data_IF_816930332928
#
_entry.id   IF_816930332928
#
_cell.length_a   1.000
_cell.length_b   1.000
_cell.length_c   1.000
_cell.angle_alpha   90.00
_cell.angle_beta   90.00
_cell.angle_gamma   90.00
#
_symmetry.space_group_name_H-M   'P 1'
#
loop_
_entity.id
_entity.type
_entity.pdbx_description
1 polymer ?
#
# COMPACT_ATOMS: atom_id res chain seq x y z
N UNK A 1 -1.46 -22.69 -17.02
CA UNK A 1 -0.79 -22.16 -16.46
C UNK A 1 -0.67 -21.42 -16.04
N UNK A 2 -0.43 -20.74 -15.05
CA UNK A 2 -0.49 -19.22 -13.93
C UNK A 2 -0.01 -18.06 -14.99
N UNK A 3 -0.35 -17.19 -15.84
CA UNK A 3 -0.40 -15.62 -16.31
C UNK A 3 0.04 -14.76 -15.34
N UNK A 4 1.52 -14.00 -15.43
CA UNK A 4 1.78 -12.74 -14.79
C UNK A 4 2.21 -11.94 -16.26
N UNK A 5 1.55 -10.57 -15.81
CA UNK A 5 1.88 -9.18 -16.93
C UNK A 5 2.38 -8.18 -15.59
N UNK A 6 3.57 -7.39 -15.99
CA UNK A 6 3.94 -6.23 -15.24
C UNK A 6 4.28 -5.04 -15.97
N UNK A 7 3.86 -4.31 -15.90
CA UNK A 7 4.17 -2.55 -16.87
C UNK A 7 4.89 -2.16 -16.30
N UNK A 8 6.45 -2.05 -17.06
CA UNK A 8 7.22 -1.22 -16.37
C UNK A 8 6.85 0.47 -16.56
N UNK A 9 6.05 0.47 -15.47
CA UNK A 9 5.39 1.97 -14.76
C UNK A 9 6.50 2.28 -14.20
N UNK A 10 7.35 3.85 -14.03
CA UNK A 10 8.23 4.05 -13.12
C UNK A 10 7.67 4.37 -12.18
N UNK A 11 8.30 4.28 -10.96
CA UNK A 11 7.79 4.54 -9.50
C UNK A 11 7.69 6.29 -9.19
N UNK A 12 7.12 6.58 -8.93
CA UNK A 12 7.04 8.25 -8.34
C UNK A 12 6.84 8.30 -7.03
N UNK A 13 7.19 8.82 -5.50
CA UNK A 13 6.87 9.20 -4.36
C UNK A 13 6.07 10.41 -4.39
N UNK A 14 4.98 10.35 -3.77
CA UNK A 14 3.97 11.80 -3.48
C UNK A 14 5.14 12.27 -2.85
N UNK A 15 4.81 14.20 -2.94
CA UNK A 15 5.45 15.26 -2.47
C UNK A 15 5.35 15.86 -1.13
N UNK A 16 3.71 15.43 -0.82
CA UNK A 16 3.06 16.01 0.55
C UNK A 16 2.27 14.68 0.75
N UNK A 17 1.37 14.78 1.98
CA UNK A 17 0.41 13.95 2.62
C UNK A 17 -0.49 13.91 2.19
N UNK A 18 -0.91 14.83 1.15
CA UNK A 18 -2.21 14.53 0.35
C UNK A 18 -1.83 14.68 -1.18
N UNK A 19 -0.87 13.99 -1.59
CA UNK A 19 -1.05 14.09 -3.64
C UNK A 19 -0.61 13.04 -4.13
N UNK A 20 -1.01 11.72 -3.27
CA UNK A 20 -1.38 10.26 -3.55
C UNK A 20 -1.87 10.78 -5.06
N UNK A 21 -3.23 11.14 -5.08
CA UNK A 21 -3.38 10.88 -6.52
C UNK A 21 -2.74 11.66 -7.63
N UNK A 22 -2.08 12.94 -7.23
CA UNK A 22 -1.00 13.40 -8.31
C UNK A 22 0.09 12.62 -8.80
N UNK A 23 0.68 11.83 -7.50
CA UNK A 23 1.81 11.02 -7.86
C UNK A 23 0.82 9.57 -8.56
N UNK A 24 0.09 9.26 -8.41
CA UNK A 24 -0.48 7.92 -9.41
C UNK A 24 -0.51 9.10 -10.92
N UNK A 25 -1.62 10.06 -10.87
CA UNK A 25 -1.61 10.57 -12.19
C UNK A 25 0.26 10.57 -12.76
N UNK A 26 1.11 10.74 -12.40
CA UNK A 26 2.52 11.46 -12.89
C UNK A 26 3.11 10.35 -13.13
N UNK A 27 2.87 9.67 -12.41
CA UNK A 27 3.27 7.81 -13.04
C UNK A 27 2.60 7.66 -14.68
N UNK A 28 1.46 7.62 -14.33
CA UNK A 28 0.88 6.75 -15.78
C UNK A 28 0.80 8.00 -16.21
N UNK A 29 1.00 9.06 -16.12
CA UNK A 29 1.13 10.04 -17.61
C UNK A 29 2.88 9.75 -18.31
N UNK A 30 3.03 9.84 -17.51
CA UNK A 30 4.81 9.29 -18.08
C UNK A 30 4.80 7.68 -18.71
N UNK A 31 4.18 7.09 -17.99
CA UNK A 31 4.02 5.59 -18.76
C UNK A 31 3.28 6.03 -20.32
N UNK A 32 2.53 6.82 -20.10
CA UNK A 32 1.94 7.48 -21.51
C UNK A 32 2.50 8.31 -22.49
N UNK A 33 3.84 8.32 -21.93
CA UNK A 33 4.90 9.52 -22.72
C UNK A 33 4.50 10.98 -22.78
N UNK A 34 4.10 11.30 -22.04
CA UNK A 34 3.64 12.61 -21.12
C UNK A 34 5.50 12.95 -20.50
N UNK A 35 5.61 12.36 -20.50
CA UNK A 35 7.01 12.79 -19.31
C UNK A 35 6.33 13.27 -18.59
N UNK A 36 7.44 13.17 -17.24
CA UNK A 36 7.47 13.32 -16.13
C UNK A 36 6.75 15.19 -15.69
N UNK A 37 5.24 14.97 -15.17
CA UNK A 37 4.29 15.88 -14.91
C UNK A 37 4.95 16.80 -13.11
N UNK A 38 5.39 17.90 -12.62
CA UNK A 38 4.98 18.16 -11.61
C UNK A 38 3.54 18.05 -10.72
N UNK A 39 3.88 16.78 -9.45
CA UNK A 39 2.72 16.92 -8.83
C UNK A 39 1.97 17.96 -8.18
N UNK A 40 2.35 18.87 -8.15
CA UNK A 40 1.78 20.30 -7.68
C UNK A 40 0.20 20.50 -8.78
N UNK A 41 0.96 20.80 -9.70
CA UNK A 41 0.45 21.15 -11.33
C UNK A 41 -1.23 20.25 -11.19
N UNK A 42 -0.71 18.83 -10.71
CA UNK A 42 -1.64 17.35 -11.20
C UNK A 42 -2.55 17.53 -9.84
N UNK A 43 -1.96 18.05 -8.95
CA UNK A 43 -2.70 18.18 -7.82
C UNK A 43 -3.97 19.39 -8.08
N UNK A 44 -3.08 20.33 -8.16
CA UNK A 44 -4.50 21.59 -8.44
C UNK A 44 -5.77 21.23 -9.81
N UNK A 45 -4.92 20.82 -10.66
CA UNK A 45 -6.31 19.67 -11.94
C UNK A 45 -7.40 18.95 -10.81
N UNK A 46 -6.46 17.90 -10.45
CA UNK A 46 -7.54 16.84 -9.73
C UNK A 46 -7.96 17.78 -8.78
N UNK A 47 -7.79 18.21 -7.82
CA UNK A 47 -9.07 19.11 -6.44
C UNK A 47 -9.47 20.31 -7.19
N UNK A 48 -9.32 20.95 -8.49
CA UNK A 48 -10.16 21.78 -8.94
C UNK A 48 -11.51 20.89 -9.91
N UNK A 49 -11.61 19.76 -10.52
CA UNK A 49 -12.52 18.99 -10.66
C UNK A 49 -12.50 18.08 -9.96
N UNK A 50 -12.21 17.95 -8.89
CA UNK A 50 -13.24 17.05 -8.22
C UNK A 50 -14.77 17.93 -7.39
N UNK A 51 -15.56 17.58 -8.54
CA UNK A 51 -16.92 18.49 -8.59
C UNK A 51 -18.19 17.43 -7.95
N UNK A 52 -18.06 16.35 -8.03
CA UNK A 52 -19.12 15.32 -7.52
C UNK A 52 -19.66 15.75 -6.46
N UNK A 53 -18.01 15.47 -5.38
CA UNK A 53 -18.72 15.78 -4.15
C UNK A 53 -17.28 16.89 -3.57
N UNK A 54 -17.44 17.65 -2.61
CA UNK A 54 -16.54 18.16 -1.93
C UNK A 54 -16.14 17.63 -0.98
N UNK A 55 -14.75 18.30 -0.48
CA UNK A 55 -14.02 17.48 0.37
C UNK A 55 -13.02 16.70 0.60
N UNK A 56 -12.34 16.47 -0.83
CA UNK A 56 -11.32 15.47 -0.93
C UNK A 56 -10.15 15.86 -1.19
N UNK A 57 -9.29 15.65 -1.25
CA UNK A 57 -8.15 15.74 -1.49
C UNK A 57 -7.70 15.61 -3.58
N UNK A 58 -8.16 14.47 -3.76
CA UNK A 58 -8.02 14.27 -4.84
C UNK A 58 -9.37 13.29 -5.22
N UNK A 59 -10.37 13.47 -6.05
CA UNK A 59 -11.66 12.76 -5.68
C UNK A 59 -11.47 11.79 -6.97
N UNK A 60 -13.02 10.82 -7.43
CA UNK A 60 -12.46 9.74 -8.58
C UNK A 60 -12.61 10.55 -9.76
N UNK A 61 -13.75 11.69 -9.96
CA UNK A 61 -13.89 12.27 -11.08
C UNK A 61 -12.81 13.33 -11.62
N UNK A 62 -11.97 14.12 -10.52
CA UNK A 62 -10.98 15.19 -10.89
C UNK A 62 -9.73 14.19 -10.94
N UNK A 63 -9.65 13.03 -10.80
CA UNK A 63 -8.33 12.33 -10.99
C UNK A 63 -8.59 11.92 -12.73
N UNK A 64 -9.63 10.94 -12.85
CA UNK A 64 -10.53 10.70 -13.86
C UNK A 64 -10.32 12.25 -14.91
N UNK A 65 -10.87 13.13 -14.87
CA UNK A 65 -9.93 14.36 -15.85
C UNK A 65 -8.54 14.61 -15.74
N UNK A 66 -7.90 14.65 -15.14
CA UNK A 66 -6.42 15.16 -14.99
C UNK A 66 -5.63 14.62 -15.70
N UNK A 67 -6.18 12.75 -16.08
CA UNK A 67 -5.69 11.63 -17.11
C UNK A 67 -5.89 11.90 -18.22
N UNK A 68 -7.22 12.49 -18.41
CA UNK A 68 -7.58 12.65 -19.69
C UNK A 68 -7.32 14.18 -20.38
N UNK A 69 -7.47 14.97 -19.44
CA UNK A 69 -7.41 16.76 -19.93
C UNK A 69 -5.73 16.84 -20.14
N UNK A 70 -4.79 15.73 -20.09
CA UNK A 70 -3.19 15.93 -20.30
C UNK A 70 -2.70 15.23 -21.74
N UNK A 71 -4.26 15.11 -22.40
CA UNK A 71 -3.74 14.52 -23.99
C UNK A 71 -2.57 13.36 -24.32
N UNK A 72 -2.78 12.39 -23.53
CA UNK A 72 -1.86 11.44 -23.40
C UNK A 72 -2.01 10.32 -24.82
N UNK A 73 -3.00 10.85 -25.64
CA UNK A 73 -3.38 9.73 -26.81
C UNK A 73 -4.31 8.46 -25.97
N UNK A 74 -4.17 8.25 -24.75
CA UNK A 74 -5.25 7.34 -23.48
C UNK A 74 -6.62 7.88 -23.81
N UNK A 75 -7.53 7.12 -23.38
CA UNK A 75 -8.65 8.01 -22.54
C UNK A 75 -8.80 6.94 -21.61
N UNK A 76 -9.22 7.20 -20.11
CA UNK A 76 -9.95 6.81 -19.35
C UNK A 76 -11.29 7.12 -18.41
N UNK A 77 -11.84 5.79 -17.88
CA UNK A 77 -12.87 6.57 -17.53
C UNK A 77 -12.86 6.03 -15.83
N UNK A 78 -13.66 6.47 -14.89
CA UNK A 78 -14.25 6.36 -13.42
C UNK A 78 -15.05 4.84 -13.45
N UNK A 79 -14.69 3.78 -13.19
CA UNK A 79 -15.30 2.74 -12.75
C UNK A 79 -15.30 2.83 -11.20
N UNK A 80 -16.85 2.63 -10.90
CA UNK A 80 -17.18 2.75 -9.75
C UNK A 80 -18.00 1.62 -9.54
N UNK A 81 -17.85 0.71 -9.51
CA UNK A 81 -18.36 -0.76 -9.37
C UNK A 81 -18.97 -1.10 -7.52
N UNK A 82 -20.01 -2.00 -7.90
CA UNK A 82 -20.87 -2.41 -6.78
C UNK A 82 -19.93 -3.71 -5.67
N UNK A 83 -18.89 -4.74 -6.66
CA UNK A 83 -18.47 -5.61 -5.60
C UNK A 83 -16.21 -5.05 -6.05
N UNK A 84 -15.93 -5.90 -5.23
CA UNK A 84 -14.52 -5.72 -5.29
C UNK A 84 -14.28 -6.61 -6.96
N UNK A 85 -14.53 -7.72 -6.56
CA UNK A 85 -14.16 -8.77 -7.67
C UNK A 85 -14.54 -8.53 -9.38
N UNK A 86 -15.71 -7.37 -9.35
CA UNK A 86 -15.92 -6.60 -10.44
C UNK A 86 -14.59 -5.64 -11.05
N UNK A 87 -14.25 -4.67 -9.68
CA UNK A 87 -13.32 -3.88 -10.10
C UNK A 87 -11.82 -4.50 -10.53
N UNK A 88 -11.79 -5.52 -9.23
CA UNK A 88 -11.00 -6.04 -9.81
C UNK A 88 -10.16 -6.81 -11.25
N UNK A 89 -11.51 -6.90 -11.69
CA UNK A 89 -11.20 -7.58 -13.56
C UNK A 89 -11.23 -6.42 -14.24
N UNK A 90 -11.98 -5.32 -14.04
CA UNK A 90 -11.15 -3.87 -14.58
C UNK A 90 -9.75 -4.58 -14.73
N UNK A 91 -9.29 -4.06 -13.34
CA UNK A 91 -8.02 -3.49 -13.09
C UNK A 91 -7.14 -4.93 -14.25
N UNK A 92 -7.45 -5.77 -13.81
CA UNK A 92 -6.61 -7.05 -14.72
C UNK A 92 -6.67 -6.63 -16.08
N UNK A 93 -7.85 -6.12 -16.17
CA UNK A 93 -8.16 -6.03 -17.72
C UNK A 93 -7.47 -5.11 -18.50
N UNK A 94 -7.47 -4.00 -17.99
CA UNK A 94 -6.93 -2.51 -18.43
C UNK A 94 -4.98 -2.87 -18.50
N UNK A 95 -5.02 -3.77 -17.37
CA UNK A 95 -3.33 -3.77 -17.09
C UNK A 95 -2.86 -4.86 -18.78
N UNK A 96 -4.03 -6.12 -19.11
CA UNK A 96 -3.79 -7.24 -20.07
C UNK A 96 -3.66 -6.80 -21.39
N UNK A 97 -5.12 -5.86 -21.50
CA UNK A 97 -5.79 -5.09 -22.82
C UNK A 97 -5.24 -3.49 -23.28
N UNK A 98 -4.97 -3.37 -22.63
CA UNK A 98 -4.46 -1.66 -22.69
C UNK A 98 -2.96 -1.40 -23.19
N UNK A 99 -2.00 -2.18 -21.75
CA UNK A 99 -1.21 -2.10 -21.68
C UNK A 99 -0.38 -0.93 -21.08
N UNK A 100 -1.54 -0.12 -20.30
CA UNK A 100 -1.62 1.08 -18.99
C UNK A 100 -1.99 0.85 -17.62
N UNK A 101 -1.37 0.92 -16.68
CA UNK A 101 -1.35 0.76 -15.43
C UNK A 101 -3.09 1.66 -14.96
N UNK A 102 -3.80 1.00 -14.40
CA UNK A 102 -5.03 1.42 -13.78
C UNK A 102 -4.53 2.13 -12.10
N UNK A 103 -5.40 3.17 -11.69
CA UNK A 103 -5.67 3.74 -10.77
C UNK A 103 -6.29 3.41 -9.59
N UNK A 104 -5.98 2.76 -8.51
CA UNK A 104 -6.92 2.20 -7.43
C UNK A 104 -7.66 3.13 -6.32
N UNK A 105 -8.55 3.16 -5.67
CA UNK A 105 -9.09 3.90 -4.37
C UNK A 105 -8.70 2.70 -3.36
N UNK A 106 -7.99 2.80 -2.28
CA UNK A 106 -7.83 1.42 -1.44
C UNK A 106 -7.92 2.43 0.34
N UNK A 107 -8.42 1.69 0.95
CA UNK A 107 -8.62 1.66 2.04
C UNK A 107 -9.57 2.76 2.48
N UNK A 108 -10.83 1.86 1.85
CA UNK A 108 -12.36 2.90 1.60
C UNK A 108 -11.65 4.54 0.70
N UNK A 109 -11.44 5.48 1.56
CA UNK A 109 -11.46 6.11 0.57
C UNK A 109 -10.41 7.17 0.68
N UNK A 110 -9.08 6.29 1.08
CA UNK A 110 -8.40 7.04 2.10
C UNK A 110 -6.59 7.29 0.84
N UNK A 111 -6.76 6.49 0.13
CA UNK A 111 -5.55 6.87 -0.55
C UNK A 111 -5.72 5.95 -2.31
N UNK A 112 -5.08 6.34 -3.33
CA UNK A 112 -4.57 5.92 -4.37
C UNK A 112 -3.31 5.34 -4.44
N UNK A 113 -3.55 4.60 -5.60
CA UNK A 113 -2.14 3.54 -5.72
C UNK A 113 -2.32 3.35 -7.39
N UNK A 114 -1.63 2.81 -7.77
CA UNK A 114 -0.79 2.39 -9.36
C UNK A 114 -0.81 0.79 -9.44
N UNK A 115 -1.95 0.13 -10.03
CA UNK A 115 -1.38 -0.97 -10.31
C UNK A 115 -0.64 -1.51 -11.35
N UNK A 116 -0.11 -1.93 -11.61
CA UNK A 116 1.12 -2.06 -12.87
C UNK A 116 1.02 -3.79 -13.50
N UNK A 117 0.55 -5.01 -12.41
CA UNK A 117 0.57 -5.86 -12.88
C UNK A 117 -0.50 -6.65 -12.08
N UNK A 118 -0.85 -8.03 -12.62
CA UNK A 118 -1.43 -9.15 -12.10
C UNK A 118 -0.75 -10.36 -12.62
N UNK A 119 -1.18 -11.33 -11.47
CA UNK A 119 -1.24 -12.97 -11.53
C UNK A 119 -2.76 -13.26 -11.44
N UNK A 120 -2.68 -14.46 -12.52
CA UNK A 120 -3.68 -15.24 -12.69
C UNK A 120 -3.66 -16.13 -13.20
N UNK A 121 -5.04 -17.52 -13.05
CA UNK A 121 -4.97 -18.60 -13.74
C UNK A 121 -4.92 -18.82 -14.98
N UNK A 122 -5.52 -17.51 -15.24
CA UNK A 122 -5.23 -17.33 -17.41
C UNK A 122 -5.20 -15.95 -17.55
N UNK A 123 -5.01 -15.63 -18.59
CA UNK A 123 -5.18 -14.58 -19.37
C UNK A 123 -6.74 -13.61 -19.32
N UNK A 124 -7.29 -12.70 -19.16
CA UNK A 124 -8.51 -11.82 -19.59
C UNK A 124 -8.70 -11.79 -20.62
N UNK A 125 -10.04 -12.84 -21.15
CA UNK A 125 -10.26 -12.70 -22.76
C UNK A 125 -10.98 -11.79 -22.86
N UNK A 126 -11.79 -11.01 -22.07
CA UNK A 126 -12.02 -9.58 -22.10
C UNK A 126 -12.73 -9.11 -21.27
N UNK A 127 -13.24 -7.64 -21.00
CA UNK A 127 -13.65 -7.15 -19.60
C UNK A 127 -14.64 -8.10 -18.72
N UNK A 128 -15.33 -8.72 -19.62
CA UNK A 128 -16.55 -9.30 -19.08
C UNK A 128 -16.17 -10.58 -18.35
N UNK A 129 -14.59 -11.38 -18.45
CA UNK A 129 -14.38 -12.20 -18.43
C UNK A 129 -14.34 -13.11 -16.86
N UNK A 130 -15.07 -14.03 -16.57
CA UNK A 130 -15.13 -14.73 -14.89
C UNK A 130 -14.32 -15.84 -15.01
N UNK A 131 -13.91 -16.29 -16.73
CA UNK A 131 -13.28 -17.73 -16.44
C UNK A 131 -11.70 -17.98 -15.48
N UNK A 132 -11.59 -16.90 -15.20
CA UNK A 132 -9.59 -17.48 -14.51
C UNK A 132 -10.31 -16.10 -12.99
N UNK A 133 -9.12 -17.15 -12.32
CA UNK A 133 -9.15 -16.51 -10.95
C UNK A 133 -7.91 -15.47 -10.86
N UNK A 134 -7.75 -14.57 -9.97
CA UNK A 134 -6.84 -13.62 -9.53
C UNK A 134 -6.04 -13.92 -8.48
N UNK A 135 -5.17 -14.38 -8.01
CA UNK A 135 -3.88 -14.54 -7.04
C UNK A 135 -3.36 -13.41 -6.34
N UNK A 136 -2.94 -12.31 -7.31
CA UNK A 136 -2.38 -10.95 -6.87
C UNK A 136 -2.13 -9.82 -7.86
N UNK A 137 -2.05 -8.68 -7.06
CA UNK A 137 -1.38 -7.72 -8.32
C UNK A 137 0.05 -7.06 -7.58
N UNK A 138 0.65 -6.93 -8.74
CA UNK A 138 2.11 -5.56 -8.72
C UNK A 138 1.29 -4.56 -8.58
N UNK A 139 2.20 -3.74 -7.67
CA UNK A 139 1.75 -2.02 -7.01
C UNK A 139 3.00 -1.36 -7.20
N UNK A 140 2.67 -0.44 -7.12
CA UNK A 140 3.29 1.03 -6.76
C UNK A 140 2.44 2.09 -6.03
N UNK A 141 2.58 1.97 -4.70
CA UNK A 141 2.30 2.43 -3.27
C UNK A 141 2.90 3.66 -3.06
N UNK A 142 2.20 5.49 -3.78
CA UNK A 142 3.21 6.57 -3.69
C UNK A 142 3.57 6.82 -2.24
N UNK A 143 2.93 6.45 -1.28
CA UNK A 143 3.62 6.74 0.45
C UNK A 143 4.66 6.07 0.83
N UNK A 144 5.41 6.69 1.65
CA UNK A 144 5.09 7.72 2.53
C UNK A 144 5.11 9.29 1.56
N UNK A 145 5.06 10.31 2.18
CA UNK A 145 5.36 11.63 1.48
C UNK A 145 6.54 11.86 1.91
N UNK A 146 7.71 12.70 0.97
CA UNK A 146 8.41 13.30 0.76
C UNK A 146 8.96 13.56 2.43
N UNK A 147 10.32 13.34 2.65
CA UNK A 147 10.51 13.93 4.59
C UNK A 147 10.41 15.00 4.57
N UNK A 148 10.19 15.58 5.63
CA UNK A 148 10.27 17.08 6.01
C UNK A 148 10.88 17.23 6.87
N UNK A 149 11.88 18.22 6.99
CA UNK A 149 12.44 19.43 6.08
C UNK A 149 13.48 18.25 4.92
N UNK A 150 13.25 18.50 3.79
CA UNK A 150 13.84 18.37 3.35
C UNK A 150 13.70 18.12 1.35
N UNK A 151 14.81 18.58 0.59
CA UNK A 151 14.23 19.58 -0.66
C UNK A 151 13.22 18.26 -1.71
N UNK A 152 12.51 18.76 -2.00
CA UNK A 152 11.32 17.63 -2.93
C UNK A 152 12.37 16.90 -4.00
N UNK A 153 12.33 15.59 -4.06
CA UNK A 153 13.08 14.54 -4.84
C UNK A 153 13.48 15.31 -5.91
N UNK A 154 14.10 15.14 -6.97
CA UNK A 154 14.39 15.33 -7.76
C UNK A 154 13.41 14.42 -9.02
N UNK A 155 12.59 14.90 -9.67
CA UNK A 155 11.55 14.39 -10.47
C UNK A 155 12.40 14.29 -11.84
N UNK A 156 13.54 13.84 -11.63
CA UNK A 156 14.07 13.49 -12.98
C UNK A 156 14.50 12.53 -13.95
N UNK A 157 14.23 12.13 -14.80
CA UNK A 157 14.29 10.15 -15.41
C UNK A 157 15.28 9.42 -15.12
N UNK A 158 16.92 10.28 -14.38
CA UNK A 158 18.04 9.82 -14.38
C UNK A 158 18.39 9.28 -13.06
N UNK A 159 16.85 10.27 -11.71
CA UNK A 159 17.16 9.60 -10.32
C UNK A 159 15.92 8.82 -10.20
N UNK A 160 16.30 8.12 -9.56
CA UNK A 160 15.67 7.18 -9.09
C UNK A 160 13.98 7.53 -7.97
N UNK A 161 13.32 8.35 -8.59
CA UNK A 161 12.08 8.98 -7.99
C UNK A 161 11.98 8.15 -6.70
N UNK A 162 12.56 8.12 -5.43
CA UNK A 162 12.24 8.08 -4.50
C UNK A 162 11.90 6.16 -4.03
N UNK A 163 12.53 5.49 -5.16
CA UNK A 163 12.71 4.03 -5.49
C UNK A 163 13.76 3.61 -4.16
N UNK A 164 14.18 4.16 -3.10
CA UNK A 164 15.29 3.61 -2.56
C UNK A 164 15.21 4.71 -0.76
N UNK A 165 15.62 3.83 -0.09
CA UNK A 165 15.46 3.90 1.54
C UNK A 165 14.36 4.60 2.31
N UNK A 166 14.04 5.17 3.06
CA UNK A 166 13.02 5.96 3.40
C UNK A 166 11.73 6.35 2.90
N UNK A 167 12.08 5.77 1.74
CA UNK A 167 11.62 6.87 0.47
C UNK A 167 10.68 5.81 -0.24
N UNK A 168 9.31 5.84 -0.67
CA UNK A 168 8.19 5.12 -0.86
C UNK A 168 8.04 3.93 -0.60
N UNK A 169 6.69 3.61 -1.46
CA UNK A 169 6.74 2.03 -1.69
C UNK A 169 6.22 1.88 -2.80
N UNK A 170 7.67 0.94 -3.90
CA UNK A 170 7.83 0.91 -4.91
C UNK A 170 7.66 -1.15 -4.92
N UNK A 171 7.51 -1.37 -5.63
CA UNK A 171 7.53 -2.59 -6.64
C UNK A 171 6.82 -3.71 -5.44
N UNK A 172 5.65 -3.80 -5.10
CA UNK A 172 4.64 -4.35 -4.10
C UNK A 172 4.42 -5.86 -4.97
N UNK A 173 4.10 -7.24 -4.04
CA UNK A 173 3.18 -7.92 -4.40
C UNK A 173 1.97 -7.81 -3.50
N UNK A 174 0.96 -8.15 -3.75
CA UNK A 174 -0.14 -7.99 -2.74
C UNK A 174 -0.88 -9.27 -3.31
N UNK A 175 -1.10 -10.29 -2.94
CA UNK A 175 -2.24 -11.29 -2.61
C UNK A 175 -3.35 -11.15 -2.99
N UNK A 176 -4.58 -11.48 -3.84
CA UNK A 176 -5.61 -11.15 -3.78
C UNK A 176 -6.99 -11.13 -2.43
N UNK A 177 -6.45 -12.18 -1.39
CA UNK A 177 -7.10 -12.51 -0.25
C UNK A 177 -6.66 -10.42 0.43
N UNK A 178 -4.97 -10.35 0.78
CA UNK A 178 -5.07 -9.29 1.19
C UNK A 178 -5.58 -8.04 0.73
N UNK A 179 -5.55 -7.87 -1.18
CA UNK A 179 -6.17 -6.93 -1.48
C UNK A 179 -7.73 -6.49 -1.40
N UNK A 180 -8.27 -7.73 -1.60
CA UNK A 180 -9.86 -7.55 -0.52
C UNK A 180 -10.02 -7.00 0.19
N UNK A 181 -9.09 -7.82 1.50
CA UNK A 181 -9.97 -7.35 2.62
C UNK A 181 -9.51 -5.81 3.58
N UNK A 182 -7.95 -5.90 2.46
CA UNK A 182 -7.58 -4.65 2.98
C UNK A 182 -7.26 -3.27 2.32
N UNK A 183 -6.89 -3.88 1.05
CA UNK A 183 -6.67 -2.46 0.34
C UNK A 183 -8.52 -1.70 -0.31
N UNK A 184 -8.61 -3.16 -1.43
CA UNK A 184 -9.98 -2.85 -1.69
C UNK A 184 -11.09 -3.18 -0.78
N UNK A 185 -11.62 -1.92 -0.12
CA UNK A 185 -12.10 -2.36 0.35
C UNK A 185 -13.71 -1.35 0.51
N UNK A 186 -13.56 -0.50 -0.30
CA UNK A 186 -14.94 0.53 -1.30
C UNK A 186 -15.33 1.70 -0.02
N UNK A 187 -15.74 2.62 -1.02
CA UNK A 187 -15.90 3.96 0.01
C UNK A 187 -16.85 3.88 0.91
N UNK A 188 -16.48 4.04 1.91
CA UNK A 188 -17.43 4.02 3.60
C UNK A 188 -19.17 4.92 3.55
N UNK A 189 -18.71 6.28 2.43
CA UNK A 189 -19.77 7.31 2.63
C UNK A 189 -19.51 8.20 1.86
N UNK A 190 -20.54 8.89 1.52
CA UNK A 190 -20.97 10.02 0.55
C UNK A 190 -21.47 9.70 -0.70
N UNK A 191 -20.79 10.41 -1.73
CA UNK A 191 -21.87 9.94 -3.39
C UNK A 191 -21.23 8.66 -4.09
N UNK A 192 -19.98 8.40 -3.61
CA UNK A 192 -19.08 7.30 -3.86
C UNK A 192 -19.51 5.93 -2.78
N UNK A 193 -20.73 6.39 -2.07
CA UNK A 193 -20.84 5.35 -0.72
C UNK A 193 -21.10 3.94 -1.33
N UNK A 194 -20.37 2.56 -0.62
CA UNK A 194 -20.72 1.55 -1.27
C UNK A 194 -19.51 1.14 -2.77
N UNK A 195 -18.95 2.02 -3.17
CA UNK A 195 -18.26 1.71 -4.44
C UNK A 195 -16.91 1.12 -4.20
N UNK A 196 -16.68 0.43 -5.31
CA UNK A 196 -15.31 -0.15 -5.50
C UNK A 196 -14.69 1.18 -6.76
N UNK A 197 -13.84 1.51 -6.58
CA UNK A 197 -12.68 2.66 -7.57
C UNK A 197 -11.88 2.33 -8.24
N UNK A 198 -11.87 2.49 -9.64
CA UNK A 198 -10.66 2.81 -10.24
C UNK A 198 -10.88 3.50 -11.11
N UNK A 199 -9.45 4.63 -11.80
CA UNK A 199 -9.47 4.61 -13.30
C UNK A 199 -8.97 4.02 -13.59
N UNK A 200 -9.80 3.24 -15.02
CA UNK A 200 -9.61 2.50 -15.94
C UNK A 200 -9.91 2.29 -17.18
N UNK A 201 -9.67 1.45 -18.19
CA UNK A 201 -10.07 1.76 -19.65
C UNK A 201 -11.47 1.44 -19.75
N UNK A 202 -12.29 2.33 -21.52
CA UNK A 202 -13.64 2.68 -21.59
C UNK A 202 -14.26 1.30 -21.46
N UNK A 203 -13.50 0.21 -21.52
CA UNK A 203 -15.06 -0.75 -21.93
C UNK A 203 -15.92 -0.72 -20.76
N UNK A 204 -17.45 -1.28 -20.98
CA UNK A 204 -18.28 -1.61 -20.49
C UNK A 204 -18.04 -2.59 -18.85
N UNK A 205 -17.87 -2.90 -17.85
CA UNK A 205 -17.63 -3.54 -16.73
C UNK A 205 -18.62 -5.13 -16.49
N UNK A 206 -18.03 -5.68 -15.73
CA UNK A 206 -18.48 -7.36 -16.00
C UNK A 206 -19.95 -7.21 -15.71
N UNK A 207 -21.14 -8.03 -16.15
CA UNK A 207 -22.24 -7.84 -16.15
C UNK A 207 -22.32 -9.64 -15.16
N UNK A 208 -21.32 -10.49 -15.07
CA UNK A 208 -21.54 -11.80 -14.84
C UNK A 208 -20.60 -11.70 -13.60
N UNK A 209 -20.67 -12.57 -12.55
CA UNK A 209 -19.63 -13.00 -11.31
C UNK A 209 -19.75 -13.91 -11.60
N UNK A 210 -18.60 -14.64 -10.92
CA UNK A 210 -18.05 -15.59 -10.39
C UNK A 210 -19.60 -16.81 -9.87
N UNK A 211 -19.40 -17.96 -10.38
CA UNK A 211 -20.78 -18.65 -9.78
C UNK A 211 -20.29 -18.91 -7.87
N UNK A 212 -18.84 -19.01 -7.65
CA UNK A 212 -18.07 -19.58 -6.64
C UNK A 212 -16.93 -18.58 -6.37
N UNK A 213 -16.55 -17.56 -5.30
CA UNK A 213 -15.12 -17.21 -4.93
C UNK A 213 -14.86 -18.17 -3.93
N UNK A 214 -13.74 -18.43 -4.41
CA UNK A 214 -12.71 -19.57 -3.82
C UNK A 214 -12.46 -18.79 -2.49
N UNK A 215 -13.49 -19.64 -1.15
CA UNK A 215 -13.03 -18.93 0.27
C UNK A 215 -11.68 -19.45 0.82
N UNK A 216 -11.17 -18.29 1.24
CA UNK A 216 -9.87 -18.60 1.71
C UNK A 216 -9.77 -19.58 2.75
N UNK A 217 -8.75 -20.82 2.15
CA UNK A 217 -8.92 -21.91 2.96
C UNK A 217 -7.99 -21.47 4.24
N UNK A 218 -8.76 -21.04 4.90
CA UNK A 218 -8.13 -20.57 6.21
C UNK A 218 -7.50 -21.98 6.99
N UNK A 219 -6.11 -22.78 6.99
CA UNK A 219 -5.65 -23.57 7.36
C UNK A 219 -5.77 -24.00 8.81
N UNK A 220 -6.59 -24.66 9.06
CA UNK A 220 -7.76 -24.79 10.35
C UNK A 220 -7.34 -24.90 11.59
N UNK A 221 -6.12 -24.13 11.75
CA UNK A 221 -5.52 -23.54 13.53
C UNK A 221 -4.91 -22.17 13.43
N UNK A 222 -6.15 -21.18 13.55
CA UNK A 222 -5.86 -19.87 14.44
C UNK A 222 -6.11 -19.62 15.68
N UNK A 223 -5.51 -20.57 16.71
CA UNK A 223 -6.54 -19.95 18.12
C UNK A 223 -4.86 -19.34 19.13
N UNK A 224 -3.48 -20.21 18.27
CA UNK A 224 -2.41 -19.28 18.66
C UNK A 224 -1.62 -18.83 17.42
N UNK A 225 -0.84 -18.05 17.76
CA UNK A 225 -0.02 -17.10 17.12
C UNK A 225 1.24 -17.51 16.52
N UNK A 226 1.18 -17.94 15.11
CA UNK A 226 2.66 -18.54 14.15
C UNK A 226 3.41 -17.52 15.06
N UNK A 227 4.47 -18.88 15.73
CA UNK A 227 5.61 -18.14 16.12
C UNK A 227 6.90 -17.16 15.06
N UNK A 228 7.60 -16.43 15.46
CA UNK A 228 8.56 -15.46 14.60
C UNK A 228 9.15 -16.75 13.91
N UNK A 229 9.70 -17.65 14.43
CA UNK A 229 10.85 -18.52 13.67
C UNK A 229 9.94 -19.18 12.50
N UNK A 230 8.80 -19.72 12.82
CA UNK A 230 7.57 -20.12 11.76
C UNK A 230 7.25 -19.38 10.93
N UNK A 231 6.62 -18.31 10.91
CA UNK A 231 6.91 -17.20 10.06
C UNK A 231 7.74 -17.07 8.93
N UNK A 232 9.42 -16.60 9.41
CA UNK A 232 10.43 -16.59 9.02
C UNK A 232 10.70 -17.95 7.82
N UNK A 233 10.44 -19.24 7.91
CA UNK A 233 10.78 -20.28 7.22
C UNK A 233 9.36 -20.47 6.38
N UNK A 234 8.03 -19.77 6.51
CA UNK A 234 6.70 -19.39 5.76
C UNK A 234 7.41 -18.44 4.62
N UNK A 235 7.83 -17.28 5.05
CA UNK A 235 8.00 -16.21 3.89
C UNK A 235 8.78 -16.68 3.03
N UNK A 236 9.70 -17.43 3.57
CA UNK A 236 10.73 -17.49 2.45
C UNK A 236 10.66 -18.66 1.14
N UNK A 237 9.47 -20.06 1.56
CA UNK A 237 8.89 -20.38 1.28
C UNK A 237 8.01 -19.79 0.25
N UNK A 238 7.25 -19.02 0.54
CA UNK A 238 5.67 -17.90 0.02
C UNK A 238 6.05 -17.60 -1.19
N UNK A 239 7.26 -16.62 -0.93
CA UNK A 239 7.82 -15.82 -2.31
C UNK A 239 8.00 -17.15 -3.68
N UNK A 240 8.38 -18.29 -3.18
CA UNK A 240 8.73 -19.33 -4.47
C UNK A 240 7.21 -20.09 -4.37
N UNK A 241 6.04 -20.26 -3.81
CA UNK A 241 5.03 -21.03 -3.76
C UNK A 241 4.05 -19.81 -4.40
N UNK A 242 4.25 -18.05 -4.67
CA UNK A 242 3.33 -17.23 -5.22
C UNK A 242 4.15 -16.86 -6.33
N UNK A 243 5.57 -17.21 -6.73
CA UNK A 243 5.88 -17.57 -8.32
C UNK A 243 7.28 -16.03 -8.60
N UNK A 244 7.05 -15.64 -7.23
CA UNK A 244 7.85 -13.90 -7.01
C UNK A 244 9.39 -14.19 -7.62
N UNK A 245 9.93 -15.21 -6.89
CA UNK A 245 11.48 -15.65 -7.43
C UNK A 245 11.59 -15.90 -9.04
N UNK A 246 10.80 -16.62 -9.43
CA UNK A 246 10.70 -16.46 -11.10
C UNK A 246 10.86 -15.21 -12.16
N UNK A 247 10.61 -13.95 -11.29
CA UNK A 247 10.20 -12.69 -12.01
C UNK A 247 11.41 -11.66 -12.29
N UNK A 248 11.44 -11.24 -12.83
CA UNK A 248 12.92 -10.49 -13.12
C UNK A 248 13.00 -9.17 -11.95
N UNK A 249 11.76 -8.54 -12.22
CA UNK A 249 11.91 -7.37 -11.39
C UNK A 249 12.22 -8.00 -9.31
N UNK A 250 11.66 -8.96 -9.36
CA UNK A 250 11.95 -9.51 -7.97
C UNK A 250 13.42 -10.34 -7.88
N UNK A 251 13.85 -11.32 -8.63
CA UNK A 251 14.97 -11.97 -8.70
C UNK A 251 15.84 -10.95 -7.90
N UNK A 252 16.69 -10.21 -8.27
CA UNK A 252 17.53 -9.46 -7.88
C UNK A 252 17.40 -9.09 -5.78
N UNK A 253 16.31 -9.06 -5.94
CA UNK A 253 15.78 -8.69 -4.14
C UNK A 253 15.14 -9.98 -3.59
N UNK A 254 15.17 -11.04 -4.09
CA UNK A 254 15.09 -12.78 -3.81
C UNK A 254 15.61 -13.85 -3.68
N UNK A 255 16.70 -13.71 -4.79
CA UNK A 255 17.94 -14.76 -5.21
C UNK A 255 18.70 -14.62 -3.87
N UNK A 256 19.01 -16.09 -3.31
CA UNK A 256 19.78 -16.30 -2.22
C UNK A 256 19.88 -15.40 -0.84
N UNK A 257 18.39 -15.65 -0.70
CA UNK A 257 18.02 -14.76 0.59
C UNK A 257 17.68 -15.71 1.81
N UNK A 258 18.09 -14.79 2.94
CA UNK A 258 18.00 -15.96 3.79
C UNK A 258 16.89 -14.43 5.07
N UNK A 259 16.45 -15.04 6.40
CA UNK A 259 16.09 -14.07 7.49
C UNK A 259 17.56 -13.21 8.01
N UNK A 260 16.78 -11.94 7.98
CA UNK A 260 17.28 -10.97 8.57
C UNK A 260 17.33 -10.10 9.81
N UNK A 261 17.60 -10.05 10.51
CA UNK A 261 17.35 -9.59 11.80
C UNK A 261 15.79 -10.86 12.26
N UNK A 262 15.34 -9.61 12.94
CA UNK A 262 13.86 -10.46 13.78
C UNK A 262 12.67 -10.53 13.28
N UNK A 263 11.75 -11.10 12.86
CA UNK A 263 10.28 -10.64 12.60
C UNK A 263 9.22 -9.66 13.33
N UNK A 264 8.92 -9.06 12.72
CA UNK A 264 8.12 -7.93 13.52
C UNK A 264 6.88 -8.51 13.37
N UNK A 265 5.85 -8.66 15.06
CA UNK A 265 5.05 -8.39 14.73
C UNK A 265 3.76 -7.25 15.12
N UNK A 266 2.66 -7.55 14.05
CA UNK A 266 1.91 -6.36 13.82
C UNK A 266 0.43 -6.74 14.10
N UNK A 267 -0.07 -6.22 14.82
CA UNK A 267 -1.78 -5.91 15.42
C UNK A 267 -2.30 -5.04 14.34
N UNK A 268 -3.53 -5.28 13.85
CA UNK A 268 -4.36 -4.60 13.46
C UNK A 268 -5.30 -3.82 14.26
N UNK A 269 -5.22 -2.45 14.17
CA UNK A 269 -6.39 -1.69 15.08
C UNK A 269 -8.07 -1.65 14.51
N UNK A 270 -7.90 -1.75 13.05
CA UNK A 270 -9.24 -1.47 12.61
C UNK A 270 -9.55 -2.69 12.65
N UNK A 271 -9.11 -3.99 12.82
CA UNK A 271 -10.00 -5.22 12.61
C UNK A 271 -9.78 -6.08 14.26
N UNK A 272 -10.43 -7.05 14.59
CA UNK A 272 -10.53 -7.77 15.89
C UNK A 272 -9.53 -9.05 15.47
N UNK A 273 -8.74 -8.94 16.49
CA UNK A 273 -8.06 -10.04 16.51
C UNK A 273 -7.65 -10.71 15.26
N UNK A 274 -6.86 -9.78 14.53
CA UNK A 274 -6.41 -9.89 13.40
C UNK A 274 -4.33 -9.21 13.46
N UNK A 275 -3.74 -9.97 12.74
CA UNK A 275 -2.25 -9.70 13.08
C UNK A 275 -1.53 -10.57 12.02
N UNK A 276 0.21 -9.79 11.47
CA UNK A 276 0.97 -10.31 10.68
C UNK A 276 1.93 -9.94 11.12
N UNK A 277 2.97 -10.70 10.90
CA UNK A 277 4.46 -10.51 10.68
C UNK A 277 4.73 -9.85 9.91
N UNK A 278 5.87 -9.02 10.12
CA UNK A 278 6.60 -8.34 8.81
C UNK A 278 7.79 -9.14 9.05
N UNK A 279 8.55 -10.24 8.03
CA UNK A 279 9.46 -10.47 7.72
C UNK A 279 10.37 -10.37 6.86
N UNK A 280 11.72 -9.80 7.45
CA UNK A 280 12.78 -9.24 6.70
C UNK A 280 13.47 -10.33 5.86
N UNK A 281 13.40 -10.17 4.73
CA UNK A 281 14.66 -10.94 4.28
C UNK A 281 15.69 -10.42 3.24
N UNK A 282 17.04 -11.02 2.77
CA UNK A 282 17.99 -10.22 2.18
C UNK A 282 19.13 -11.45 2.60
N UNK A 283 20.49 -10.38 2.43
CA UNK A 283 21.62 -11.15 2.24
C UNK A 283 22.90 -10.30 3.28
N UNK A 284 23.43 -11.70 4.16
CA UNK A 284 24.26 -11.03 5.23
C UNK A 284 23.14 -10.51 6.40
N UNK A 285 23.84 -8.93 6.39
CA UNK A 285 22.61 -8.32 7.21
C UNK A 285 22.29 -6.93 6.54
N UNK A 286 22.22 -7.30 5.14
CA UNK A 286 20.92 -6.38 4.59
C UNK A 286 20.35 -6.97 4.32
N UNK A 287 18.77 -6.05 4.65
CA UNK A 287 17.54 -6.49 3.58
C UNK A 287 17.04 -5.61 2.03
N UNK A 288 16.96 -6.75 1.68
CA UNK A 288 16.46 -6.51 0.15
C UNK A 288 15.13 -7.63 -0.08
N UNK A 289 14.27 -7.62 0.77
CA UNK A 289 12.69 -7.44 0.84
C UNK A 289 12.29 -7.84 1.85
N UNK A 290 10.97 -7.81 1.65
CA UNK A 290 9.99 -7.68 2.73
C UNK A 290 8.71 -8.75 2.71
N UNK A 291 8.34 -9.27 3.38
CA UNK A 291 7.31 -10.52 3.42
C UNK A 291 6.28 -9.94 4.36
N UNK A 292 5.14 -9.98 4.49
CA UNK A 292 4.04 -9.85 5.55
C UNK A 292 3.37 -11.57 5.38
N UNK A 293 3.40 -12.43 6.33
CA UNK A 293 2.66 -13.53 6.70
C UNK A 293 1.27 -13.46 7.63
N UNK A 294 0.67 -13.58 7.40
CA UNK A 294 -0.36 -13.74 8.29
C UNK A 294 -0.58 -14.74 9.60
N UNK A 295 -0.22 -13.81 10.91
CA UNK A 295 0.26 -14.65 12.29
C UNK A 295 -0.33 -15.30 13.11
N UNK A 296 -2.04 -15.64 12.22
CA UNK A 296 -2.65 -16.59 12.99
C UNK A 296 -2.78 -17.90 12.02
N UNK A 297 -2.94 -17.72 10.67
CA UNK A 297 -2.86 -19.03 9.48
C UNK A 297 -1.35 -18.82 8.79
N UNK A 298 -0.24 -18.45 9.16
CA UNK A 298 0.71 -18.76 8.47
C UNK A 298 0.88 -18.84 6.77
N UNK A 299 -0.22 -17.70 6.45
CA UNK A 299 -0.64 -17.24 5.24
C UNK A 299 0.16 -16.78 4.30
N UNK A 300 -0.01 -16.22 3.54
CA UNK A 300 1.33 -14.86 2.56
C UNK A 300 -0.12 -14.12 2.01
N UNK A 301 0.25 -12.71 2.82
CA UNK A 301 -0.54 -11.27 2.15
C UNK A 301 0.41 -10.23 1.40
N UNK A 302 1.34 -10.89 1.49
CA UNK A 302 2.09 -9.18 0.78
C UNK A 302 3.57 -9.20 0.85
N UNK A 303 4.43 -9.01 -0.03
CA UNK A 303 5.81 -8.83 -0.18
C UNK A 303 6.20 -7.21 -1.46
N UNK A 304 7.18 -6.68 -0.64
CA UNK A 304 8.07 -5.60 -1.25
C UNK A 304 9.18 -6.25 -1.89
N UNK A 305 9.96 -5.64 -2.68
CA UNK A 305 11.09 -5.27 -3.34
C UNK A 305 11.81 -4.55 -2.72
N UNK A 306 13.43 -4.61 -2.12
CA UNK A 306 13.97 -3.13 -1.60
C UNK A 306 14.99 -3.79 -2.60
N UNK A 307 14.96 -2.52 -4.08
CA UNK A 307 15.88 -2.28 -5.08
C UNK A 307 17.42 -1.80 -4.61
N UNK A 308 17.53 -1.20 -3.27
CA UNK A 308 19.19 -0.65 -3.09
C UNK A 308 19.14 -1.10 -1.75
N UNK A 309 19.86 -1.67 -0.90
CA UNK A 309 20.99 -1.36 -0.48
C UNK A 309 21.08 -0.88 1.08
N UNK A 310 19.86 -0.05 1.06
CA UNK A 310 19.61 0.90 2.14
C UNK A 310 19.50 0.35 3.78
N UNK A 311 19.85 1.39 4.55
CA UNK A 311 19.26 0.92 5.82
C UNK A 311 17.83 1.16 6.27
N UNK A 312 17.28 -0.25 6.28
CA UNK A 312 15.72 -0.88 6.18
C UNK A 312 15.20 -0.06 5.76
N UNK A 313 13.77 -0.47 5.15
CA UNK A 313 12.47 -0.19 4.79
C UNK A 313 11.85 -0.50 5.91
N UNK A 314 11.84 -1.42 6.45
CA UNK A 314 12.01 -2.11 7.98
C UNK A 314 13.04 -0.64 9.43
N UNK A 315 12.02 0.22 9.08
CA UNK A 315 12.68 1.83 10.39
C UNK A 315 12.12 0.54 11.28
N UNK A 316 12.17 -0.67 12.10
CA UNK A 316 12.01 -0.62 13.20
C UNK A 316 13.08 -0.04 14.44
N UNK A 317 13.02 0.77 14.96
CA UNK A 317 13.18 1.38 16.31
C UNK A 317 13.69 0.04 16.99
N UNK A 318 14.84 -0.39 17.68
CA UNK A 318 15.06 -0.73 19.02
C UNK A 318 14.46 -0.41 19.46
N UNK A 319 14.67 -1.08 21.21
CA UNK A 319 13.50 -0.88 22.53
C UNK A 319 14.27 0.44 22.72
N UNK A 320 15.45 0.44 22.69
CA UNK A 320 16.07 2.12 23.38
C UNK A 320 16.10 3.06 22.56
N UNK A 321 15.93 3.26 21.20
CA UNK A 321 15.41 3.97 20.13
C UNK A 321 13.78 4.73 20.64
N UNK A 322 13.00 3.94 20.63
CA UNK A 322 11.93 3.86 20.72
C UNK A 322 11.64 4.58 22.00
N UNK A 323 12.22 4.23 23.32
CA UNK A 323 12.59 4.86 24.64
C UNK A 323 12.56 6.20 24.70
N UNK A 324 14.15 6.45 24.02
CA UNK A 324 14.37 7.71 23.82
C UNK A 324 13.62 8.93 22.96
N UNK A 325 12.65 8.18 21.90
CA UNK A 325 11.77 9.19 21.36
C UNK A 325 10.62 9.48 22.02
N UNK A 326 10.47 8.56 22.84
CA UNK A 326 9.18 8.64 23.55
C UNK A 326 9.07 9.12 24.90
N UNK A 327 10.32 8.71 25.94
CA UNK A 327 10.31 9.51 27.33
C UNK A 327 10.97 11.55 27.20
N UNK A 328 10.85 11.69 28.23
CA UNK A 328 10.32 13.39 28.23
C UNK A 328 10.46 14.70 26.98
N UNK A 329 9.47 13.41 26.30
CA UNK A 329 9.12 14.77 25.26
C UNK A 329 8.18 14.88 25.22
N UNK A 330 7.55 16.19 24.83
CA UNK A 330 6.07 17.12 25.40
C UNK A 330 5.16 16.97 23.96
N UNK A 331 3.94 16.32 24.03
CA UNK A 331 3.21 16.25 22.88
C UNK A 331 2.01 17.31 23.68
N UNK A 332 1.52 17.92 22.30
CA UNK A 332 0.24 18.74 22.51
C UNK A 332 -1.09 17.69 22.12
N UNK A 333 -1.51 17.46 22.82
CA UNK A 333 -2.88 16.98 22.82
C UNK A 333 -4.17 17.39 21.96
N UNK A 334 -5.08 16.22 21.69
CA UNK A 334 -5.96 17.00 20.33
C UNK A 334 -7.10 18.17 21.26
N UNK A 335 -7.44 18.95 20.84
CA UNK A 335 -8.17 20.47 21.29
C UNK A 335 -7.96 21.20 22.04
N UNK A 336 -8.29 21.15 22.98
CA UNK A 336 -7.92 22.11 24.36
C UNK A 336 -6.97 21.81 25.32
N UNK A 337 -6.78 20.55 25.16
CA UNK A 337 -6.20 19.41 26.47
C UNK A 337 -5.12 19.61 26.52
N UNK A 338 -4.43 21.00 26.23
CA UNK A 338 -3.09 21.17 26.81
C UNK A 338 -1.60 20.13 25.86
N UNK A 339 -0.51 19.99 26.76
CA UNK A 339 0.67 19.34 26.53
C UNK A 339 0.81 18.64 28.13
N UNK A 340 1.27 17.69 27.29
CA UNK A 340 2.15 16.06 28.29
C UNK A 340 3.29 15.91 28.06
N UNK A 341 3.99 15.65 29.49
CA UNK A 341 5.17 15.31 28.70
C UNK A 341 5.41 13.96 29.08
N UNK A 342 5.97 12.94 28.57
CA UNK A 342 5.91 11.59 28.72
C UNK A 342 6.93 11.16 29.71
N UNK A 343 6.51 10.30 30.68
CA UNK A 343 7.41 9.62 31.87
C UNK A 343 8.05 8.29 32.00
N UNK A 344 8.93 7.97 32.12
CA UNK A 344 9.38 6.84 31.71
C UNK A 344 8.55 5.70 32.61
N UNK A 345 8.08 6.15 33.99
CA UNK A 345 7.69 5.37 34.31
C UNK A 345 5.91 4.78 34.36
N UNK A 346 5.83 5.99 33.81
CA UNK A 346 4.08 5.93 34.12
C UNK A 346 3.97 5.22 32.57
N UNK A 347 4.20 5.75 31.50
CA UNK A 347 4.14 5.31 30.15
C UNK A 347 4.17 3.64 29.88
N UNK A 348 3.29 3.04 29.31
CA UNK A 348 3.15 1.69 28.75
C UNK A 348 3.48 1.53 27.38
N UNK A 349 4.51 1.10 26.87
CA UNK A 349 4.90 0.66 25.21
C UNK A 349 4.81 -0.63 24.58
N UNK A 350 3.87 -0.21 23.95
CA UNK A 350 3.60 -2.33 23.38
C UNK A 350 4.64 -2.92 23.09
N UNK A 351 4.50 -3.78 23.18
CA UNK A 351 6.03 -5.23 23.28
C UNK A 351 6.03 -5.52 21.38
N UNK A 352 4.54 -5.53 21.17
CA UNK A 352 4.26 -5.59 19.13
C UNK A 352 4.04 -4.40 19.09
N UNK A 353 4.08 -4.08 17.44
CA UNK A 353 3.86 -3.23 16.64
C UNK A 353 2.04 -3.32 16.26
N UNK A 354 1.47 -1.97 16.29
CA UNK A 354 0.37 -1.99 15.33
C UNK A 354 0.16 -0.46 14.75
N UNK A 355 -1.20 -1.52 13.54
CA UNK A 355 -1.22 -1.04 12.57
C UNK A 355 -2.58 -0.67 11.90
N UNK A 356 -3.02 0.38 11.19
CA UNK A 356 -4.32 0.61 10.40
C UNK A 356 -3.85 1.48 9.13
N UNK A 357 -4.82 1.09 8.80
CA UNK A 357 -4.53 2.39 7.28
C UNK A 357 -5.05 3.49 7.93
N UNK A 358 -4.62 4.90 7.93
CA UNK A 358 -4.44 6.04 8.20
C UNK A 358 -3.64 7.22 7.50
N UNK A 359 -4.13 8.35 7.59
CA UNK A 359 -3.08 9.48 6.92
C UNK A 359 -1.51 9.64 7.12
N UNK A 360 -1.28 8.71 8.62
CA UNK A 360 -0.01 8.87 9.35
C UNK A 360 0.30 7.53 9.24
N UNK A 361 -0.21 6.41 7.94
CA UNK A 361 0.15 5.37 7.91
C UNK A 361 -0.64 4.65 6.84
N UNK A 362 -0.10 4.79 5.06
CA UNK A 362 -0.76 4.23 4.18
C UNK A 362 0.11 3.11 3.39
N UNK A 363 0.72 2.65 4.36
CA UNK A 363 2.07 1.61 4.46
C UNK A 363 1.73 0.77 5.18
N UNK A 364 1.32 -1.07 5.45
CA UNK A 364 1.56 -1.43 6.50
C UNK A 364 2.94 -2.02 6.51
N UNK A 365 3.65 -1.53 6.18
CA UNK A 365 5.22 -1.33 6.20
C UNK A 365 5.93 0.20 7.25
N UNK A 366 5.13 0.61 7.78
CA UNK A 366 4.86 1.59 8.28
C UNK A 366 4.26 1.42 9.55
N UNK A 367 4.18 0.38 10.80
CA UNK A 367 3.81 0.37 11.93
C UNK A 367 3.76 1.06 12.77
N UNK A 368 3.42 1.25 13.93
CA UNK A 368 3.26 2.13 15.07
C UNK A 368 3.67 1.65 16.78
N UNK A 369 4.51 1.72 17.26
CA UNK A 369 4.29 1.42 18.57
C UNK A 369 3.48 2.07 19.20
N UNK A 370 2.64 1.70 19.85
CA UNK A 370 1.41 2.21 20.66
C UNK A 370 1.79 2.75 22.18
N UNK A 371 2.28 3.99 22.43
CA UNK A 371 2.23 4.19 23.95
C UNK A 371 0.92 4.65 25.07
N UNK A 372 0.97 4.23 25.88
CA UNK A 372 -0.55 4.60 26.49
C UNK A 372 0.28 5.37 27.79
N UNK A 373 -0.26 6.22 28.39
CA UNK A 373 -0.01 7.39 29.80
C UNK A 373 -1.36 7.52 30.02
N UNK A 374 -1.53 7.36 31.03
CA UNK A 374 -3.20 7.88 31.56
C UNK A 374 -4.25 7.38 30.84
N UNK A 375 -4.77 8.08 30.22
CA UNK A 375 -5.86 7.84 29.07
C UNK A 375 -5.60 8.42 27.82
N UNK A 376 -4.31 8.56 27.26
CA UNK A 376 -3.86 8.80 26.44
C UNK A 376 -2.87 7.77 25.71
N UNK A 377 -3.61 8.08 24.09
CA UNK A 377 -2.69 6.96 23.51
C UNK A 377 -1.40 7.41 22.60
N UNK A 378 -0.72 7.31 22.74
CA UNK A 378 -0.09 8.13 21.03
C UNK A 378 0.49 7.19 20.81
N UNK A 379 1.34 6.99 19.28
CA UNK A 379 1.57 6.14 18.24
C UNK A 379 3.17 6.28 17.04
N UNK A 380 4.33 5.91 17.92
CA UNK A 380 5.09 6.26 17.32
C UNK A 380 5.35 5.57 16.32
N UNK A 381 5.39 5.90 15.11
CA UNK A 381 5.62 5.45 13.62
C UNK A 381 7.09 4.41 13.70
N UNK A 382 7.15 3.96 12.82
CA UNK A 382 8.40 3.00 12.52
C UNK A 382 9.71 3.98 12.31
N UNK A 383 9.68 5.21 11.10
CA UNK A 383 10.52 6.06 11.25
C UNK A 383 10.65 7.02 12.43
N UNK A 384 10.43 6.81 13.29
CA UNK A 384 10.24 7.24 14.62
C UNK A 384 9.29 9.07 14.56
N UNK A 385 8.08 9.53 13.74
CA UNK A 385 7.80 10.72 13.75
C UNK A 385 6.48 10.07 15.15
N UNK A 386 5.92 10.54 16.38
CA UNK A 386 5.35 10.39 16.97
C UNK A 386 3.66 11.25 16.75
N UNK A 387 2.75 10.52 16.85
CA UNK A 387 1.38 10.92 17.11
C UNK A 387 0.38 10.60 18.50
N UNK A 388 0.05 11.63 18.31
CA UNK A 388 -1.59 11.90 19.04
C UNK A 388 -2.91 11.31 19.11
N UNK A 389 -2.80 10.44 17.47
CA UNK A 389 -4.02 10.43 17.37
C UNK A 389 -3.88 9.75 15.70
N UNK A 390 -3.82 9.03 15.14
CA UNK A 390 -4.41 8.23 13.82
C UNK A 390 -5.81 9.12 12.96
N UNK A 391 -5.80 9.61 12.21
CA UNK A 391 -6.62 10.00 11.14
C UNK A 391 -6.90 9.15 10.10
N UNK A 392 -8.30 9.05 9.33
CA UNK A 392 -8.81 8.82 8.20
C UNK A 392 -9.17 9.96 7.43
N UNK A 393 -9.28 10.11 5.77
CA UNK A 393 -9.23 10.83 5.05
C UNK A 393 -9.88 10.80 3.96
N UNK A 394 -10.51 11.46 2.81
CA UNK A 394 -10.73 11.34 1.32
C UNK A 394 -9.73 11.56 0.60
N UNK A 395 -8.78 10.66 -0.17
CA UNK A 395 -8.10 10.84 -1.23
C UNK A 395 -6.79 11.58 -0.84
N UNK A 396 -6.52 11.25 0.45
CA UNK A 396 -4.94 11.59 0.81
C UNK A 396 -3.76 10.54 0.68
#
# INVERSE_FOLDING_TARGET
MTVHEDLPTVYHQQDTDYYCGAACAQMVLDQCGQGLLGQAGLYSDNHSHSTTESGWYTAPDGLRWTLNNRQSGRYFVLDALDTEDAISRMIAWTVHHYRVSPVAMVYGSDHWIVVRGYTASDAPTSSGDVGYSISGFDVNNPWPPVPTPGPPPPHSTSDGCGSGGTRGVADEHISITQWRDTYMTGIPGGYWNGKFVAVCDPEPPPTRHPERQEGDDRRREGEELVSWRRAADLALHAVDEVGLTGREGWRAALDGVALVGRPQLVQRLDRVDDFYWIVPCGRGEQVTAVVDIDARFGTYLQARALPQAHETALLTLDEKEVEERVYGTTHRLPGRLGEVRIRPDIACISRHWVWRPCRESLSPYYPFKLVSYGAHRFYLRSDGRLFAQLTGGRGI
#
